data_IF_897753418876
#
_entry.id   IF_897753418876
#
_cell.length_a   1.000
_cell.length_b   1.000
_cell.length_c   1.000
_cell.angle_alpha   90.00
_cell.angle_beta   90.00
_cell.angle_gamma   90.00
#
_symmetry.space_group_name_H-M   'P 1'
#
loop_
_entity.id
_entity.type
_entity.pdbx_description
1 polymer ?
#
# COMPACT_ATOMS: atom_id res chain seq x y z
N UNK A 1 11.67 10.85 -31.86
CA UNK A 1 11.29 9.99 -30.83
C UNK A 1 10.41 10.62 -30.63
N UNK A 2 8.66 9.89 -31.06
CA UNK A 2 7.88 9.98 -31.06
C UNK A 2 7.23 9.74 -29.29
N UNK A 3 7.46 10.49 -27.95
CA UNK A 3 7.61 9.97 -26.56
C UNK A 3 6.32 10.10 -26.83
N UNK A 4 5.75 9.26 -25.68
CA UNK A 4 4.80 8.42 -25.40
C UNK A 4 3.86 9.72 -24.73
N UNK A 5 2.83 10.63 -25.50
CA UNK A 5 1.68 11.33 -24.88
C UNK A 5 1.05 10.51 -23.57
N UNK A 6 0.96 11.09 -22.73
CA UNK A 6 0.05 10.27 -21.30
C UNK A 6 -1.67 11.01 -22.35
N UNK A 7 -2.56 10.20 -21.98
CA UNK A 7 -3.80 10.54 -22.20
C UNK A 7 -4.82 11.31 -22.01
N UNK A 8 -5.14 11.69 -23.28
CA UNK A 8 -5.44 13.37 -23.56
C UNK A 8 -6.81 13.97 -22.81
N UNK A 9 -7.45 12.95 -22.01
CA UNK A 9 -8.54 13.38 -21.27
C UNK A 9 -9.53 13.84 -20.11
N UNK A 10 -7.57 14.23 -19.57
CA UNK A 10 -7.83 14.63 -18.16
C UNK A 10 -7.73 15.85 -17.86
N UNK A 11 -8.31 16.80 -17.16
CA UNK A 11 -8.39 18.23 -16.53
C UNK A 11 -7.43 18.51 -15.87
N UNK A 12 -6.29 19.19 -15.98
CA UNK A 12 -5.54 19.70 -14.92
C UNK A 12 -6.18 20.32 -14.68
N UNK A 13 -5.81 20.46 -12.78
CA UNK A 13 -6.71 22.02 -12.11
C UNK A 13 -5.34 22.91 -11.49
N UNK A 14 -4.74 23.82 -12.22
CA UNK A 14 -3.61 24.61 -11.75
C UNK A 14 -3.91 25.41 -10.86
N UNK A 15 -3.60 26.36 -9.84
CA UNK A 15 -3.52 27.25 -9.13
C UNK A 15 -2.46 27.62 -9.41
N UNK A 16 -2.70 29.42 -9.96
CA UNK A 16 -1.33 30.17 -10.08
C UNK A 16 -1.61 31.54 -8.78
N UNK A 17 -0.39 31.28 -8.23
CA UNK A 17 -0.32 32.30 -7.22
C UNK A 17 0.89 34.14 -7.90
N UNK A 18 -0.08 34.98 -7.88
CA UNK A 18 0.69 35.46 -8.35
C UNK A 18 0.41 37.38 -8.09
N UNK A 19 0.82 38.13 -7.81
CA UNK A 19 0.23 39.54 -7.76
C UNK A 19 0.33 40.66 -8.48
N UNK A 20 1.41 40.28 -9.53
CA UNK A 20 1.12 40.91 -10.82
C UNK A 20 0.07 40.27 -12.22
N UNK A 21 -0.58 40.95 -12.68
CA UNK A 21 -1.49 40.52 -13.87
C UNK A 21 -0.90 40.65 -15.09
N UNK A 22 0.68 40.82 -15.56
CA UNK A 22 1.24 40.89 -16.86
C UNK A 22 1.92 39.35 -16.59
N UNK A 23 2.85 38.40 -14.77
CA UNK A 23 2.85 37.40 -14.87
C UNK A 23 1.61 36.42 -15.15
N UNK A 24 0.32 36.82 -14.47
CA UNK A 24 -0.80 35.88 -14.79
C UNK A 24 -0.74 35.83 -16.47
N UNK A 25 -0.71 36.51 -16.93
CA UNK A 25 -1.15 36.66 -18.62
C UNK A 25 0.10 35.87 -19.17
N UNK A 26 1.28 36.10 -18.98
CA UNK A 26 2.33 35.25 -19.25
C UNK A 26 2.45 33.79 -19.39
N UNK A 27 2.12 33.50 -17.44
CA UNK A 27 1.99 32.06 -17.65
C UNK A 27 1.40 31.25 -18.27
N UNK A 28 -0.20 31.81 -18.32
CA UNK A 28 -1.33 31.39 -18.79
C UNK A 28 -1.26 31.35 -20.61
N UNK A 29 -0.63 32.45 -20.75
CA UNK A 29 -0.11 32.10 -22.49
C UNK A 29 0.81 30.72 -22.60
N UNK A 30 1.48 31.08 -21.82
CA UNK A 30 2.81 29.87 -21.87
C UNK A 30 2.03 28.15 -21.65
N UNK A 31 1.35 28.22 -20.77
CA UNK A 31 0.45 26.71 -20.46
C UNK A 31 -0.25 26.44 -21.32
N UNK A 32 -0.95 27.70 -22.23
CA UNK A 32 -2.15 27.24 -23.40
C UNK A 32 -0.85 27.03 -24.65
N UNK A 33 -0.21 27.40 -24.66
CA UNK A 33 1.10 27.21 -25.65
C UNK A 33 1.49 25.65 -25.26
N UNK A 34 2.18 25.18 -24.14
CA UNK A 34 2.52 24.12 -23.82
C UNK A 34 1.64 22.92 -23.74
N UNK A 35 0.52 23.26 -23.48
CA UNK A 35 -0.63 22.04 -23.51
C UNK A 35 -1.76 22.51 -24.56
N UNK A 36 -1.78 22.43 -25.97
CA UNK A 36 -2.60 22.88 -26.73
C UNK A 36 -4.06 22.05 -26.78
N UNK A 37 -3.91 20.68 -26.64
CA UNK A 37 -4.46 19.88 -26.96
C UNK A 37 -5.33 19.37 -25.32
N UNK A 38 -4.83 19.85 -24.09
CA UNK A 38 -5.12 19.44 -22.91
C UNK A 38 -6.04 20.16 -22.24
N UNK A 39 -7.50 19.72 -21.84
CA UNK A 39 -8.36 21.20 -21.01
C UNK A 39 -7.41 20.71 -19.66
N UNK A 40 -7.46 22.59 -18.98
CA UNK A 40 -6.76 22.70 -17.98
C UNK A 40 -8.07 24.03 -17.25
N UNK A 41 -7.96 23.71 -16.16
CA UNK A 41 -8.49 24.64 -15.07
C UNK A 41 -7.53 25.28 -14.68
N UNK A 42 -7.15 26.93 -15.05
CA UNK A 42 -6.45 27.78 -14.25
C UNK A 42 -7.25 28.27 -13.49
N UNK A 43 -7.18 28.53 -11.93
CA UNK A 43 -7.50 29.23 -11.03
C UNK A 43 -6.06 30.54 -10.90
N UNK A 44 -6.49 31.25 -10.46
CA UNK A 44 -5.49 32.73 -10.04
C UNK A 44 -6.20 33.31 -8.85
N UNK A 45 -4.71 33.38 -7.66
CA UNK A 45 -4.93 34.01 -6.84
C UNK A 45 -3.76 35.34 -6.34
N UNK A 46 -4.77 36.58 -5.94
CA UNK A 46 -3.50 37.77 -6.02
C UNK A 46 -2.93 38.12 -4.69
N UNK A 47 -3.60 37.28 -3.42
CA UNK A 47 -4.59 38.09 -2.44
C UNK A 47 -3.99 36.59 -1.43
N UNK A 48 -3.21 36.73 -0.31
CA UNK A 48 -3.46 35.74 0.49
C UNK A 48 -4.50 35.21 1.07
N UNK A 49 -5.30 35.69 1.33
CA UNK A 49 -7.34 35.65 1.31
C UNK A 49 -7.68 34.69 0.16
N UNK A 50 -7.38 35.08 -0.73
CA UNK A 50 -7.55 34.47 -2.23
C UNK A 50 -7.14 33.06 -1.94
N UNK A 51 -5.73 32.98 -1.98
CA UNK A 51 -5.31 31.69 -1.63
C UNK A 51 -5.75 30.68 -0.29
N UNK A 52 -6.09 31.23 0.65
CA UNK A 52 -6.99 30.93 1.90
C UNK A 52 -8.15 29.96 1.41
N UNK A 53 -8.73 30.70 0.59
CA UNK A 53 -10.30 30.45 0.13
C UNK A 53 -10.10 29.45 -0.80
N UNK A 54 -9.27 29.29 -1.55
CA UNK A 54 -9.12 28.39 -2.88
C UNK A 54 -8.63 26.92 -2.19
N UNK A 55 -7.78 26.95 -1.12
CA UNK A 55 -7.75 26.08 -0.18
C UNK A 55 -8.80 25.13 0.10
N UNK A 56 -9.97 26.23 0.69
CA UNK A 56 -10.76 25.92 1.67
C UNK A 56 -11.73 25.27 0.73
N UNK A 57 -11.81 25.46 -0.53
CA UNK A 57 -13.23 25.25 -1.68
C UNK A 57 -12.86 23.71 -2.49
N UNK A 58 -12.49 22.89 -1.28
CA UNK A 58 -12.34 21.48 -1.37
C UNK A 58 -11.82 20.80 -3.08
N UNK A 59 -11.13 22.28 -3.93
CA UNK A 59 -10.46 21.56 -5.23
C UNK A 59 -8.94 20.93 -4.96
N UNK A 60 -8.78 20.08 -5.31
CA UNK A 60 -7.84 19.35 -5.64
C UNK A 60 -6.78 19.78 -6.53
N UNK A 61 -5.91 20.87 -6.45
CA UNK A 61 -5.16 21.47 -7.64
C UNK A 61 -3.92 20.31 -7.46
N UNK A 62 -3.37 20.24 -9.05
CA UNK A 62 -2.38 19.12 -9.26
C UNK A 62 -1.23 19.84 -9.15
N UNK A 63 -1.16 21.10 -9.99
CA UNK A 63 -0.17 21.55 -9.87
C UNK A 63 -0.45 23.31 -9.10
N UNK A 64 0.54 23.49 -8.42
CA UNK A 64 0.28 25.36 -7.31
C UNK A 64 1.90 25.45 -8.36
N UNK A 65 1.82 27.15 -9.25
CA UNK A 65 2.69 28.21 -9.29
C UNK A 65 2.42 29.14 -8.54
N UNK A 66 4.05 29.38 -8.07
CA UNK A 66 4.10 30.57 -6.84
C UNK A 66 5.03 31.71 -7.72
N UNK A 67 4.87 33.18 -7.82
CA UNK A 67 5.58 33.76 -8.54
C UNK A 67 6.57 34.27 -6.99
N UNK A 68 7.53 34.63 -7.68
CA UNK A 68 8.71 35.52 -6.08
C UNK A 68 8.26 36.73 -5.63
N UNK A 69 7.46 37.42 -6.53
CA UNK A 69 6.36 39.01 -5.84
C UNK A 69 5.60 38.31 -4.75
N UNK A 70 5.87 36.95 -4.50
CA UNK A 70 4.67 36.48 -3.86
C UNK A 70 5.31 35.64 -2.70
N UNK A 71 6.49 34.84 -3.30
CA UNK A 71 7.30 34.20 -2.09
C UNK A 71 7.85 34.80 -1.14
N UNK A 72 8.30 36.38 -0.81
CA UNK A 72 8.78 37.15 -0.16
C UNK A 72 7.75 37.89 0.71
N UNK A 73 6.52 37.69 0.59
CA UNK A 73 5.56 37.91 0.90
C UNK A 73 4.18 37.20 1.56
N UNK A 74 4.96 35.69 0.98
CA UNK A 74 4.01 34.51 1.53
C UNK A 74 5.02 33.75 2.64
N UNK A 75 4.36 34.16 3.49
CA UNK A 75 4.75 33.22 4.94
C UNK A 75 5.10 31.97 4.77
N UNK A 76 6.15 31.48 5.34
CA UNK A 76 6.62 30.23 5.48
C UNK A 76 5.25 29.08 5.83
N UNK A 77 3.92 29.82 6.68
CA UNK A 77 2.84 29.52 7.20
C UNK A 77 1.96 28.78 6.05
N UNK A 78 2.27 29.87 4.80
CA UNK A 78 1.20 29.74 3.69
C UNK A 78 1.69 28.51 3.31
N UNK A 79 3.09 28.52 2.48
CA UNK A 79 3.19 27.23 1.96
C UNK A 79 3.50 25.95 2.71
N UNK A 80 3.39 25.79 3.98
CA UNK A 80 2.93 24.64 4.50
C UNK A 80 2.16 23.94 4.93
N UNK A 81 0.74 25.19 4.70
CA UNK A 81 -0.10 25.31 4.90
C UNK A 81 -0.94 24.51 3.36
N UNK A 82 -0.55 24.97 2.08
CA UNK A 82 -0.18 24.67 0.90
C UNK A 82 -0.25 22.85 0.75
N UNK A 83 1.18 22.78 0.93
CA UNK A 83 1.85 21.35 1.28
C UNK A 83 1.07 20.56 2.08
N UNK A 84 0.42 21.04 3.44
CA UNK A 84 -0.72 20.65 4.20
C UNK A 84 -2.09 19.60 3.44
N UNK A 85 -2.31 20.80 2.81
CA UNK A 85 -3.71 20.79 2.38
C UNK A 85 -3.66 20.19 1.15
N UNK A 86 -2.55 20.08 0.02
CA UNK A 86 -2.30 19.84 -1.36
C UNK A 86 -1.31 18.81 -1.24
N UNK A 87 -1.10 17.81 -0.62
CA UNK A 87 0.08 17.27 -0.24
C UNK A 87 -0.01 16.27 -1.54
N UNK A 88 -0.48 16.02 -2.41
CA UNK A 88 -0.37 15.43 -3.86
C UNK A 88 -0.07 16.53 -4.99
N UNK A 89 0.00 17.99 -4.70
CA UNK A 89 0.22 18.76 -5.55
C UNK A 89 1.49 18.91 -5.88
N UNK A 90 2.13 18.81 -7.36
CA UNK A 90 3.08 19.62 -7.71
C UNK A 90 3.09 21.32 -7.30
N UNK A 91 4.70 21.99 -6.74
CA UNK A 91 5.10 22.81 -6.26
C UNK A 91 5.81 23.59 -7.46
N UNK A 92 5.47 24.56 -8.16
CA UNK A 92 6.64 25.46 -9.07
C UNK A 92 6.54 26.45 -8.75
N UNK A 93 7.59 26.91 -8.09
CA UNK A 93 8.14 28.31 -7.76
C UNK A 93 9.25 29.16 -9.07
N UNK A 94 8.32 30.30 -9.33
CA UNK A 94 8.99 30.94 -10.47
C UNK A 94 9.64 32.04 -9.21
N UNK A 95 11.08 32.34 -9.36
CA UNK A 95 11.43 33.72 -8.96
C UNK A 95 11.99 35.13 -10.31
N UNK A 96 12.36 36.12 -9.98
CA UNK A 96 12.47 36.81 -10.91
C UNK A 96 13.59 36.55 -11.80
N UNK A 97 14.39 35.58 -11.46
CA UNK A 97 15.34 35.26 -12.62
C UNK A 97 15.81 33.80 -12.13
N UNK A 98 15.12 32.98 -11.56
CA UNK A 98 15.15 31.51 -10.74
C UNK A 98 13.80 31.20 -11.25
N UNK A 99 14.64 29.41 -11.03
CA UNK A 99 12.90 28.57 -11.13
C UNK A 99 13.39 27.50 -10.25
N UNK A 100 13.14 27.88 -9.02
CA UNK A 100 13.02 26.26 -7.71
C UNK A 100 11.92 25.98 -7.86
N UNK A 101 12.10 24.33 -8.19
CA UNK A 101 11.60 23.41 -8.65
C UNK A 101 11.61 22.66 -6.95
N UNK A 102 10.84 22.65 -6.12
CA UNK A 102 10.45 22.38 -4.75
C UNK A 102 11.89 21.36 -4.14
N UNK A 103 12.58 21.92 -3.64
CA UNK A 103 13.95 21.42 -3.26
C UNK A 103 15.26 20.55 -4.10
N UNK A 104 15.79 21.63 -4.67
CA UNK A 104 17.11 21.77 -4.83
C UNK A 104 17.57 23.13 -4.41
N UNK A 105 18.33 23.48 -3.70
CA UNK A 105 19.07 24.68 -3.76
C UNK A 105 19.86 24.57 -5.14
N UNK A 106 19.86 25.53 -5.88
CA UNK A 106 21.47 25.53 -6.51
C UNK A 106 20.97 26.96 -6.44
N UNK A 107 22.27 27.24 -5.35
CA UNK A 107 23.38 28.17 -5.53
C UNK A 107 24.25 27.99 -6.79
N UNK A 108 24.40 29.51 -7.52
CA UNK A 108 24.64 29.46 -8.96
C UNK A 108 24.23 29.65 -9.61
N UNK A 109 23.41 30.77 -10.45
CA UNK A 109 23.66 30.88 -11.99
C UNK A 109 23.23 32.26 -12.03
N UNK A 110 23.72 33.35 -13.12
CA UNK A 110 23.88 34.98 -13.19
C UNK A 110 22.18 35.23 -13.53
N UNK A 111 22.16 36.23 -12.96
CA UNK A 111 20.90 36.95 -13.24
C UNK A 111 20.61 37.64 -14.77
N UNK A 112 19.51 36.72 -15.26
CA UNK A 112 19.06 37.27 -16.33
C UNK A 112 18.08 38.61 -16.73
N UNK A 113 18.80 39.76 -17.68
CA UNK A 113 17.99 40.55 -18.27
C UNK A 113 17.38 40.93 -19.33
N UNK A 114 17.25 39.93 -19.92
CA UNK A 114 16.55 40.08 -21.23
C UNK A 114 15.23 38.93 -21.08
N UNK A 115 13.70 39.75 -21.66
CA UNK A 115 12.46 39.23 -21.39
C UNK A 115 12.21 37.63 -21.78
N UNK A 116 12.91 37.92 -22.75
CA UNK A 116 12.42 36.80 -23.79
C UNK A 116 13.54 35.74 -23.43
N UNK A 117 14.47 35.83 -21.84
CA UNK A 117 15.26 34.41 -21.53
C UNK A 117 14.45 34.30 -20.50
N UNK A 118 13.81 35.04 -19.37
CA UNK A 118 12.75 34.64 -18.62
C UNK A 118 11.30 34.00 -19.14
N UNK A 119 11.07 33.94 -20.88
CA UNK A 119 10.03 33.56 -21.06
C UNK A 119 10.40 31.93 -21.35
N UNK A 120 11.79 32.17 -21.93
CA UNK A 120 12.18 30.30 -22.41
C UNK A 120 12.09 29.93 -21.07
N UNK A 121 12.83 30.09 -20.10
CA UNK A 121 13.48 29.42 -18.76
C UNK A 121 11.61 29.11 -18.16
N UNK A 122 10.59 29.95 -18.21
CA UNK A 122 9.39 30.10 -17.66
C UNK A 122 9.46 28.43 -18.38
N UNK A 123 9.37 28.89 -19.81
CA UNK A 123 8.38 27.36 -20.41
C UNK A 123 9.13 26.19 -20.39
N UNK A 124 10.64 25.97 -20.13
CA UNK A 124 11.27 24.61 -20.12
C UNK A 124 10.70 24.46 -18.55
N UNK A 125 10.65 25.38 -17.32
CA UNK A 125 10.36 24.42 -15.82
C UNK A 125 9.00 24.31 -16.03
N UNK A 126 7.96 25.15 -16.83
CA UNK A 126 6.65 24.57 -17.15
C UNK A 126 6.40 22.86 -17.32
N UNK A 127 7.49 22.77 -18.86
CA UNK A 127 7.40 21.62 -19.43
C UNK A 127 7.85 20.61 -18.36
N UNK A 128 8.68 20.82 -18.08
CA UNK A 128 9.55 19.78 -17.15
C UNK A 128 8.98 19.00 -15.65
N UNK A 129 7.95 20.19 -15.66
CA UNK A 129 7.18 20.30 -14.30
C UNK A 129 5.56 19.55 -14.45
N UNK A 130 5.12 19.53 -15.53
CA UNK A 130 3.55 19.10 -16.50
C UNK A 130 3.91 17.79 -16.35
N UNK A 131 5.37 17.44 -17.32
CA UNK A 131 6.06 15.71 -17.70
C UNK A 131 5.58 15.39 -15.97
N UNK A 132 6.64 15.84 -15.01
CA UNK A 132 6.76 15.10 -13.44
C UNK A 132 4.74 15.20 -13.20
N UNK A 133 4.53 16.28 -12.96
CA UNK A 133 3.02 15.88 -12.95
C UNK A 133 2.18 15.03 -13.58
N UNK A 134 2.47 14.41 -14.81
CA UNK A 134 1.78 13.59 -15.45
C UNK A 134 2.18 12.24 -15.03
N UNK A 135 3.60 11.95 -15.11
CA UNK A 135 4.22 10.97 -14.36
C UNK A 135 4.12 10.44 -13.14
N UNK A 136 3.52 11.46 -11.90
CA UNK A 136 3.46 11.12 -10.92
C UNK A 136 2.06 10.59 -10.85
N UNK A 137 1.13 11.31 -11.14
CA UNK A 137 -0.26 11.09 -11.23
C UNK A 137 -0.53 9.40 -12.15
N UNK A 138 0.13 9.45 -13.05
CA UNK A 138 -0.11 8.08 -13.57
C UNK A 138 0.17 6.42 -12.97
N UNK A 139 1.36 7.05 -12.12
CA UNK A 139 2.18 6.02 -10.93
C UNK A 139 1.52 5.81 -10.16
N UNK A 140 0.59 7.04 -9.31
CA UNK A 140 -0.52 6.67 -8.53
C UNK A 140 -1.49 5.93 -8.96
N UNK A 141 -2.02 6.14 -10.06
CA UNK A 141 -2.90 5.37 -10.79
C UNK A 141 -2.75 3.85 -11.13
N UNK A 142 -1.35 3.58 -11.04
CA UNK A 142 -0.87 2.46 -11.56
C UNK A 142 -0.32 1.90 -10.04
N UNK A 143 -0.60 2.19 -9.12
CA UNK A 143 -0.04 1.97 -7.82
C UNK A 143 -1.05 1.41 -6.84
N UNK A 144 -2.37 1.99 -7.35
CA UNK A 144 -3.76 2.00 -6.76
C UNK A 144 -4.72 0.38 -7.67
N UNK A 145 -4.62 0.82 -8.55
CA UNK A 145 -4.80 -0.88 -9.68
C UNK A 145 -3.92 -2.18 -9.28
N UNK A 146 -2.63 -2.03 -8.76
CA UNK A 146 -1.99 -3.03 -8.24
C UNK A 146 -2.27 -3.28 -6.91
N UNK A 147 -2.57 -2.68 -6.32
CA UNK A 147 -2.85 -2.78 -5.09
C UNK A 147 -4.53 -3.85 -4.57
N UNK A 148 -5.12 -2.80 -5.92
CA UNK A 148 -6.82 -3.61 -6.04
C UNK A 148 -5.99 -5.18 -6.56
N UNK A 149 -5.65 -5.21 -7.25
CA UNK A 149 -5.48 -6.88 -8.18
C UNK A 149 -4.42 -7.48 -7.21
N UNK A 150 -3.83 -6.99 -6.20
CA UNK A 150 -2.80 -7.96 -5.11
C UNK A 150 -4.08 -8.40 -3.93
N UNK A 151 -5.06 -6.99 -3.55
CA UNK A 151 -5.93 -7.43 -3.07
C UNK A 151 -6.38 -8.45 -3.09
N UNK A 152 -7.07 -8.90 -4.77
CA UNK A 152 -7.71 -9.73 -5.58
C UNK A 152 -7.25 -10.77 -5.26
N UNK A 153 -5.70 -11.18 -5.49
CA UNK A 153 -4.94 -12.10 -5.68
C UNK A 153 -4.49 -13.17 -4.24
N UNK A 154 -4.62 -12.16 -3.41
CA UNK A 154 -4.29 -12.78 -2.19
C UNK A 154 -6.42 -13.60 -1.69
N UNK A 155 -7.31 -12.64 -2.05
CA UNK A 155 -8.78 -12.98 -1.97
C UNK A 155 -8.21 -14.68 -2.62
N UNK A 156 -7.94 -14.59 -3.67
CA UNK A 156 -8.26 -15.87 -4.79
C UNK A 156 -7.02 -17.01 -4.29
N UNK A 157 -6.21 -16.59 -3.45
CA UNK A 157 -5.40 -17.37 -3.02
C UNK A 157 -5.67 -18.41 -1.79
N UNK A 158 -6.19 -17.48 -1.10
CA UNK A 158 -6.95 -17.57 0.22
C UNK A 158 -7.95 -18.97 -0.25
N UNK A 159 -8.95 -18.36 -1.09
CA UNK A 159 -9.84 -19.57 -1.64
C UNK A 159 -9.10 -20.65 -1.98
N UNK A 160 -7.93 -20.88 -2.96
CA UNK A 160 -7.53 -22.06 -3.76
C UNK A 160 -6.94 -22.61 -2.01
N UNK A 161 -6.19 -21.58 -1.03
CA UNK A 161 -5.86 -22.23 0.48
C UNK A 161 -7.52 -22.90 0.83
N UNK A 162 -8.12 -22.77 0.71
CA UNK A 162 -9.31 -23.16 1.56
C UNK A 162 -9.74 -23.95 1.03
N UNK A 163 -9.50 -24.22 -0.65
CA UNK A 163 -10.00 -25.47 -1.47
C UNK A 163 -8.85 -26.30 -1.27
N UNK A 164 -7.83 -26.42 -1.27
CA UNK A 164 -6.75 -27.02 -0.87
C UNK A 164 -6.30 -27.82 -0.11
N UNK A 165 -6.88 -26.83 1.44
CA UNK A 165 -6.82 -27.09 2.51
C UNK A 165 -8.32 -28.33 2.45
N UNK A 166 -9.03 -28.69 1.41
CA UNK A 166 -9.66 -30.18 1.68
C UNK A 166 -9.00 -30.57 1.08
N UNK A 167 -7.84 -30.83 0.33
CA UNK A 167 -7.65 -32.14 -0.27
C UNK A 167 -6.16 -31.81 0.45
N UNK A 168 -5.89 -32.46 1.87
CA UNK A 168 -4.72 -33.18 2.50
C UNK A 168 -5.30 -34.44 2.04
N UNK A 169 -4.60 -35.31 1.71
CA UNK A 169 -4.74 -36.94 1.48
C UNK A 169 -5.53 -37.35 2.46
N UNK A 170 -6.82 -37.97 2.21
CA UNK A 170 -7.74 -38.66 2.71
C UNK A 170 -7.70 -39.34 3.92
N UNK A 171 -6.37 -40.24 4.05
CA UNK A 171 -6.04 -41.03 5.23
C UNK A 171 -5.29 -40.22 5.90
N UNK A 172 -4.66 -38.82 6.16
CA UNK A 172 -4.21 -38.41 7.38
C UNK A 172 -5.67 -37.80 8.19
N UNK A 173 -6.58 -37.78 7.91
CA UNK A 173 -7.76 -37.09 8.29
C UNK A 173 -8.69 -37.91 8.96
N UNK A 174 -8.61 -39.43 8.27
CA UNK A 174 -9.17 -40.98 8.68
C UNK A 174 -8.03 -40.67 9.69
N UNK A 175 -7.08 -41.31 9.76
CA UNK A 175 -6.33 -41.46 10.55
C UNK A 175 -6.05 -40.52 11.97
N UNK A 176 -6.29 -39.70 12.23
CA UNK A 176 -6.64 -38.71 13.20
C UNK A 176 -8.11 -38.75 13.79
N UNK A 177 -9.44 -39.20 12.79
CA UNK A 177 -10.34 -39.10 13.75
C UNK A 177 -10.59 -40.72 13.94
N UNK A 178 -9.67 -41.63 13.35
CA UNK A 178 -9.58 -43.12 14.23
C UNK A 178 -8.84 -42.73 15.68
N UNK A 179 -7.81 -42.54 15.32
CA UNK A 179 -6.81 -42.05 16.51
C UNK A 179 -7.89 -41.40 17.82
N UNK A 180 -8.82 -40.11 17.14
CA UNK A 180 -9.57 -39.76 18.72
C UNK A 180 -10.06 -40.96 18.97
N UNK A 181 -10.96 -41.41 18.06
CA UNK A 181 -12.57 -42.65 18.21
C UNK A 181 -11.83 -44.00 18.94
N UNK A 182 -10.78 -44.14 19.22
CA UNK A 182 -10.01 -45.34 19.51
C UNK A 182 -9.49 -44.63 21.24
N UNK A 183 -8.95 -43.72 21.22
CA UNK A 183 -8.31 -43.73 22.42
C UNK A 183 -9.13 -43.04 23.39
N UNK A 184 -10.14 -42.62 22.81
CA UNK A 184 -11.35 -42.25 24.09
C UNK A 184 -11.76 -43.80 24.88
N UNK A 185 -12.38 -44.85 24.02
CA UNK A 185 -12.37 -46.05 25.06
C UNK A 185 -11.23 -45.99 25.49
N UNK A 186 -9.86 -46.52 24.96
CA UNK A 186 -8.89 -47.03 25.36
C UNK A 186 -8.39 -46.36 26.40
N UNK A 187 -8.61 -45.25 26.54
CA UNK A 187 -8.45 -44.06 27.92
C UNK A 187 -9.36 -44.44 28.93
N UNK A 188 -10.87 -45.01 28.47
CA UNK A 188 -11.47 -45.61 29.39
C UNK A 188 -10.95 -46.76 30.17
N UNK A 189 -10.78 -47.71 29.66
CA UNK A 189 -10.52 -48.98 29.56
C UNK A 189 -9.20 -49.02 30.62
N UNK A 190 -8.75 -47.81 30.18
CA UNK A 190 -6.95 -47.62 30.98
C UNK A 190 -7.32 -47.30 32.29
N UNK A 191 -7.80 -46.20 32.11
CA UNK A 191 -8.27 -45.63 33.84
C UNK A 191 -9.37 -46.69 34.65
N UNK A 192 -10.24 -47.71 33.88
CA UNK A 192 -10.64 -48.48 34.61
C UNK A 192 -9.78 -49.93 35.18
N UNK A 193 -8.73 -50.31 34.45
CA UNK A 193 -7.70 -50.91 34.88
C UNK A 193 -6.91 -50.41 36.26
N UNK A 194 -6.62 -49.02 36.10
CA UNK A 194 -5.88 -48.44 36.94
C UNK A 194 -6.82 -48.57 38.05
N UNK A 195 -8.08 -47.84 37.90
CA UNK A 195 -8.59 -47.46 39.46
C UNK A 195 -8.87 -49.13 39.81
N UNK A 196 -8.93 -50.54 38.92
CA UNK A 196 -9.02 -51.33 39.77
C UNK A 196 -7.89 -51.91 40.71
N UNK A 197 -6.50 -51.66 40.03
CA UNK A 197 -4.95 -52.02 40.03
C UNK A 197 -4.70 -51.41 41.64
N UNK A 198 -5.61 -50.08 41.35
CA UNK A 198 -5.06 -48.78 42.88
C UNK A 198 -6.12 -49.91 44.36
N UNK A 199 -6.66 -50.56 44.12
CA UNK A 199 -7.71 -51.23 44.98
C UNK A 199 -7.02 -53.36 44.51
N UNK A 200 -5.97 -53.43 44.24
CA UNK A 200 -5.16 -54.84 44.13
C UNK A 200 -5.54 -55.39 45.51
N UNK A 201 -5.28 -55.11 46.41
CA UNK A 201 -5.41 -55.52 47.86
C UNK A 201 -5.89 -56.37 47.97
N UNK A 202 -7.73 -56.34 47.36
CA UNK A 202 -8.56 -56.58 47.78
C UNK A 202 -8.84 -57.22 46.55
N UNK A 203 -8.20 -58.32 45.54
CA UNK A 203 -8.09 -58.71 44.24
C UNK A 203 -7.71 -59.63 44.54
N UNK A 204 -7.67 -60.93 43.54
CA UNK A 204 -7.00 -62.44 43.52
C UNK A 204 -5.85 -61.78 42.61
N UNK A 205 -4.81 -62.86 43.29
CA UNK A 205 -3.51 -62.41 42.17
C UNK A 205 -4.36 -62.70 40.43
N UNK A 206 -4.77 -63.93 40.15
CA UNK A 206 -4.41 -64.00 38.98
C UNK A 206 -5.75 -63.03 38.09
N UNK A 207 -6.30 -62.48 39.08
CA UNK A 207 -7.67 -61.11 38.64
C UNK A 207 -6.42 -60.18 38.31
N UNK A 208 -5.29 -59.66 39.09
CA UNK A 208 -4.56 -58.89 39.19
C UNK A 208 -3.23 -58.75 37.52
N UNK A 209 -3.44 -59.66 37.73
CA UNK A 209 -2.48 -60.20 37.02
C UNK A 209 -3.04 -59.89 35.29
N UNK A 210 -4.51 -60.64 35.08
CA UNK A 210 -5.17 -60.07 34.12
C UNK A 210 -5.44 -58.86 33.74
N UNK A 211 -5.53 -57.72 34.91
CA UNK A 211 -6.09 -56.53 35.10
C UNK A 211 -4.57 -55.49 34.54
N UNK A 212 -3.45 -56.42 34.69
CA UNK A 212 -2.29 -55.51 34.87
C UNK A 212 -2.13 -56.00 32.97
N UNK A 213 -2.18 -57.22 32.22
CA UNK A 213 -2.31 -57.44 31.03
C UNK A 213 -3.12 -56.35 29.86
N UNK A 214 -4.58 -56.33 30.67
CA UNK A 214 -5.36 -55.36 30.31
C UNK A 214 -4.53 -53.93 29.85
N UNK A 215 -4.01 -53.67 30.89
CA UNK A 215 -3.58 -51.83 30.88
C UNK A 215 -2.40 -52.56 30.35
N UNK A 216 -1.34 -53.15 29.83
CA UNK A 216 -0.24 -53.16 29.35
C UNK A 216 -0.83 -53.03 27.62
N UNK A 217 -2.13 -54.29 27.30
CA UNK A 217 -2.59 -54.33 25.54
C UNK A 217 -2.62 -52.54 25.30
N UNK A 218 -3.39 -51.89 26.41
CA UNK A 218 -4.34 -50.60 26.12
C UNK A 218 -3.44 -49.73 25.83
N UNK A 219 -2.08 -49.72 26.58
CA UNK A 219 -0.84 -48.78 25.98
C UNK A 219 -0.30 -49.18 24.91
N UNK A 220 -0.10 -50.53 24.67
CA UNK A 220 0.24 -50.85 23.35
C UNK A 220 -0.26 -50.57 22.22
N UNK A 221 -1.83 -50.61 22.06
CA UNK A 221 -2.39 -50.46 20.94
C UNK A 221 -2.42 -48.82 20.70
N UNK A 222 -2.58 -47.91 22.00
CA UNK A 222 -2.01 -46.77 22.01
C UNK A 222 -1.01 -46.30 21.48
N UNK A 223 0.07 -46.79 21.68
CA UNK A 223 1.39 -46.15 21.13
C UNK A 223 1.89 -46.92 19.12
N UNK A 224 0.79 -47.93 18.95
CA UNK A 224 0.88 -48.47 17.66
C UNK A 224 0.41 -47.28 17.16
N UNK A 225 -0.47 -46.29 17.24
CA UNK A 225 -1.87 -45.49 16.50
C UNK A 225 -0.66 -43.99 17.09
N UNK A 226 0.02 -43.89 17.58
CA UNK A 226 1.23 -42.67 17.69
C UNK A 226 2.37 -43.22 16.33
N UNK A 227 2.17 -44.54 16.37
CA UNK A 227 3.73 -44.25 15.76
C UNK A 227 3.05 -44.33 14.22
N UNK A 228 1.73 -44.55 13.91
CA UNK A 228 1.86 -44.21 11.96
C UNK A 228 1.48 -42.86 11.78
N UNK A 229 1.63 -42.03 12.45
CA UNK A 229 1.80 -40.50 12.28
C UNK A 229 3.59 -40.28 11.90
N UNK A 230 4.04 -40.85 12.36
CA UNK A 230 5.63 -40.85 11.84
C UNK A 230 6.60 -41.28 10.65
N UNK A 231 5.75 -42.45 10.20
CA UNK A 231 6.17 -43.48 8.86
C UNK A 231 5.85 -42.22 7.99
N UNK A 232 4.81 -41.85 7.93
CA UNK A 232 4.36 -40.84 6.47
C UNK A 232 4.96 -39.74 6.48
N UNK A 233 5.63 -39.11 7.71
CA UNK A 233 6.87 -37.66 7.53
C UNK A 233 8.37 -38.62 6.67
N UNK A 234 8.50 -39.55 6.99
CA UNK A 234 9.68 -39.94 6.42
C UNK A 234 9.90 -40.64 4.77
N UNK A 235 8.17 -40.89 4.22
CA UNK A 235 8.47 -41.26 3.13
C UNK A 235 8.67 -40.02 2.08
N UNK A 236 8.81 -38.53 2.62
CA UNK A 236 9.37 -37.12 1.54
C UNK A 236 10.39 -36.63 1.78
N UNK A 237 11.09 -37.13 2.29
CA UNK A 237 12.41 -36.64 2.37
C UNK A 237 13.51 -36.92 1.38
#
# INVERSE_FOLDING_TARGET
>A
MRSMMPNSDRVAFILLVSKTPNEISLIEELIRELCPEKRFFLDCAQTEEEILTKLNDNVQYELVIISSKFTEAVSTKILSRIRATLAQAEILIIEDAFIVSALKVCDEVAAFHHEQVKRDAIREALSITFEKQALSSENRRLMAALRAKNIELSMMQQRLDDKAGKEQPDVARLLSAIRHRVNNPLTGVLGQAQLLLRRSDQLPEDIKHRIETIEQLTLRISEVFLNLDHSEMHARG
#
